data_IF_802492285734
#
_entry.id   IF_802492285734
#
_cell.length_a   1.000
_cell.length_b   1.000
_cell.length_c   1.000
_cell.angle_alpha   90.00
_cell.angle_beta   90.00
_cell.angle_gamma   90.00
#
_symmetry.space_group_name_H-M   'P 1'
#
loop_
_entity.id
_entity.type
_entity.pdbx_description
1 polymer ?
#
# COMPACT_ATOMS: atom_id res chain seq x y z
N UNK A 1 38.37 -47.63 -23.14
CA UNK A 1 37.47 -47.93 -21.79
C UNK A 1 37.69 -47.65 -20.51
N UNK A 2 36.68 -47.03 -19.93
CA UNK A 2 36.31 -47.09 -18.54
C UNK A 2 34.99 -46.23 -18.71
N UNK A 3 33.94 -47.16 -19.04
CA UNK A 3 32.82 -46.80 -18.70
C UNK A 3 32.33 -46.73 -17.37
N UNK A 4 32.17 -45.83 -16.01
CA UNK A 4 31.31 -46.26 -15.21
C UNK A 4 31.24 -45.56 -14.27
N UNK A 5 30.67 -44.24 -14.22
CA UNK A 5 30.65 -43.30 -13.25
C UNK A 5 29.28 -42.34 -13.63
N UNK A 6 28.46 -42.93 -13.87
CA UNK A 6 27.23 -42.00 -14.28
C UNK A 6 25.87 -42.98 -13.30
N UNK A 7 25.63 -42.07 -11.70
CA UNK A 7 24.98 -42.16 -11.09
C UNK A 7 24.96 -41.57 -9.91
N UNK A 8 24.10 -40.86 -9.56
CA UNK A 8 23.55 -39.87 -8.53
C UNK A 8 24.53 -38.42 -8.25
N UNK A 9 23.81 -37.93 -9.59
CA UNK A 9 23.48 -36.01 -9.29
C UNK A 9 22.12 -35.79 -9.60
N UNK A 10 21.08 -36.85 -9.18
CA UNK A 10 19.71 -36.42 -9.57
C UNK A 10 18.91 -36.57 -7.88
N UNK A 11 19.58 -36.11 -7.12
CA UNK A 11 18.65 -36.32 -6.14
C UNK A 11 19.10 -34.69 -5.54
N UNK A 12 20.06 -33.90 -5.95
CA UNK A 12 19.19 -32.45 -4.75
C UNK A 12 18.67 -31.49 -5.18
N UNK A 13 17.49 -31.51 -6.42
CA UNK A 13 17.02 -30.29 -7.01
C UNK A 13 15.64 -30.67 -6.68
N UNK A 14 15.63 -30.32 -4.95
CA UNK A 14 14.17 -30.32 -4.96
C UNK A 14 14.05 -29.80 -2.98
N UNK A 15 13.88 -28.43 -3.26
CA UNK A 15 13.94 -27.97 -1.74
C UNK A 15 14.10 -25.78 -2.11
N UNK A 16 13.87 -25.51 -3.50
CA UNK A 16 13.31 -23.97 -3.48
C UNK A 16 11.94 -24.22 -4.01
N UNK A 17 10.89 -24.26 -3.17
CA UNK A 17 9.49 -23.64 -2.80
C UNK A 17 10.16 -22.30 -2.91
N UNK A 18 9.73 -21.82 -4.16
CA UNK A 18 9.72 -20.29 -4.20
C UNK A 18 8.46 -19.98 -3.21
N UNK A 19 8.59 -19.45 -2.21
CA UNK A 19 7.23 -18.74 -1.63
C UNK A 19 7.54 -17.25 -2.37
N UNK A 20 6.65 -16.92 -3.72
CA UNK A 20 6.72 -15.96 -4.53
C UNK A 20 5.39 -15.16 -2.99
N UNK A 21 6.36 -13.73 -2.30
CA UNK A 21 5.22 -13.03 -1.84
C UNK A 21 3.68 -13.04 -2.66
N UNK A 22 2.65 -13.21 -1.61
CA UNK A 22 1.64 -13.22 -2.56
C UNK A 22 1.75 -12.18 -3.13
N UNK A 23 1.72 -11.79 -4.69
CA UNK A 23 1.54 -11.15 -5.26
C UNK A 23 0.17 -10.36 -4.64
N UNK A 24 -0.39 -9.31 -4.04
CA UNK A 24 -1.58 -8.82 -3.61
C UNK A 24 -1.71 -8.01 -5.28
N UNK A 25 -3.16 -8.79 -5.73
CA UNK A 25 -3.30 -8.37 -7.07
C UNK A 25 -3.74 -6.83 -7.17
N UNK A 26 -2.76 -6.06 -7.13
CA UNK A 26 -3.03 -4.60 -7.19
C UNK A 26 -3.95 -4.30 -7.69
N UNK A 27 -5.18 -4.33 -7.39
CA UNK A 27 -6.74 -3.78 -7.84
C UNK A 27 -6.51 -2.49 -8.57
N UNK A 28 -6.58 -3.08 -10.12
CA UNK A 28 -6.53 -1.84 -11.35
C UNK A 28 -7.86 -1.10 -11.65
N UNK A 29 -8.82 -1.46 -10.41
CA UNK A 29 -9.72 -0.74 -10.78
C UNK A 29 -9.67 0.69 -10.40
N UNK A 30 -9.12 1.23 -9.58
CA UNK A 30 -8.74 2.46 -9.30
C UNK A 30 -9.52 3.12 -8.25
N UNK A 31 -10.18 1.82 -7.61
CA UNK A 31 -11.13 1.51 -6.13
C UNK A 31 -9.65 1.51 -5.18
N UNK A 32 -9.66 2.12 -4.18
CA UNK A 32 -8.85 1.97 -3.22
C UNK A 32 -10.23 1.34 -1.96
N UNK A 33 -9.53 0.85 -1.56
CA UNK A 33 -10.68 0.28 -0.07
C UNK A 33 -9.95 1.33 1.29
N UNK A 34 -11.33 2.04 1.71
CA UNK A 34 -11.31 3.15 2.52
C UNK A 34 -10.33 2.85 3.95
N UNK A 35 -10.02 1.75 4.37
CA UNK A 35 -9.36 1.15 5.24
C UNK A 35 -8.15 0.89 4.99
N UNK A 36 -7.48 1.23 3.93
CA UNK A 36 -6.20 1.17 3.21
C UNK A 36 -5.77 1.94 3.50
N UNK A 37 -6.47 3.34 3.18
CA UNK A 37 -6.44 4.98 2.83
C UNK A 37 -6.26 5.17 4.09
N UNK A 38 -7.13 4.77 5.68
CA UNK A 38 -7.07 5.44 7.06
C UNK A 38 -5.35 4.85 7.34
N UNK A 39 -4.52 5.26 7.83
CA UNK A 39 -2.95 5.78 8.28
C UNK A 39 -1.87 5.27 6.95
N UNK A 40 -2.71 5.84 5.92
CA UNK A 40 -1.67 5.80 4.58
C UNK A 40 -1.20 7.56 5.19
N UNK A 41 0.21 7.47 4.78
CA UNK A 41 1.35 8.54 4.73
C UNK A 41 1.34 9.74 3.85
N UNK A 42 0.78 10.62 3.96
CA UNK A 42 0.59 12.05 3.20
C UNK A 42 1.93 13.11 3.30
N UNK A 43 2.36 13.27 2.24
CA UNK A 43 3.40 13.49 1.82
C UNK A 43 2.95 15.20 0.80
N UNK A 44 3.63 16.09 0.91
CA UNK A 44 4.08 16.94 0.32
C UNK A 44 4.58 17.14 -1.12
N UNK A 45 4.02 18.02 -2.05
CA UNK A 45 4.60 17.94 -3.95
C UNK A 45 6.20 17.94 -3.27
N UNK A 46 6.65 18.44 -2.27
CA UNK A 46 8.49 18.45 -2.29
C UNK A 46 9.14 16.92 -1.70
N UNK A 47 7.82 15.74 -1.45
CA UNK A 47 8.14 14.50 -0.60
C UNK A 47 8.38 14.53 0.91
N UNK A 48 8.21 15.91 1.25
CA UNK A 48 7.98 15.92 3.34
C UNK A 48 6.44 15.54 3.64
N UNK A 49 6.86 14.53 4.80
CA UNK A 49 5.86 14.00 5.45
C UNK A 49 4.91 14.72 6.52
N UNK A 50 3.61 14.92 6.01
CA UNK A 50 3.02 15.93 6.59
C UNK A 50 2.13 15.10 7.64
N UNK A 51 1.90 13.90 7.63
CA UNK A 51 1.30 13.13 8.83
C UNK A 51 0.06 11.61 8.00
N UNK A 52 -0.48 11.33 8.88
CA UNK A 52 -1.07 10.23 8.50
C UNK A 52 -2.96 10.77 8.20
N UNK A 53 -3.22 9.83 7.23
CA UNK A 53 -5.01 9.78 7.21
C UNK A 53 -5.27 9.41 8.44
N UNK A 54 -6.12 10.20 9.28
CA UNK A 54 -7.19 9.64 10.54
C UNK A 54 -8.04 9.38 9.69
N UNK A 55 -9.06 10.30 9.15
CA UNK A 55 -10.91 9.81 8.72
C UNK A 55 -10.88 10.48 7.34
N UNK A 56 -11.93 10.24 6.77
CA UNK A 56 -12.30 10.28 5.47
C UNK A 56 -13.77 11.13 5.44
N UNK A 57 -13.94 11.79 4.98
CA UNK A 57 -15.34 12.74 5.00
C UNK A 57 -15.97 12.31 3.72
N UNK A 58 -17.14 11.90 3.33
CA UNK A 58 -17.64 11.58 2.32
C UNK A 58 -19.27 12.27 2.34
N UNK A 59 -19.39 12.49 0.77
CA UNK A 59 -20.87 13.43 0.41
C UNK A 59 -21.56 12.23 0.75
N UNK A 60 -22.52 12.16 1.60
CA UNK A 60 -23.91 10.85 1.03
C UNK A 60 -24.90 10.80 0.11
N UNK A 61 -24.61 11.81 -0.50
CA UNK A 61 -25.78 11.88 -2.05
C UNK A 61 -24.83 11.37 -3.54
N UNK A 62 -23.18 11.85 -3.16
CA UNK A 62 -22.82 11.65 -4.43
C UNK A 62 -21.98 10.41 -3.84
N UNK A 63 -21.59 10.19 -2.90
CA UNK A 63 -21.12 8.92 -2.38
C UNK A 63 -18.92 9.23 -2.77
N UNK A 64 -19.23 10.51 -3.13
CA UNK A 64 -17.55 10.67 -3.37
C UNK A 64 -17.00 11.11 -1.82
N UNK A 65 -15.62 11.27 -1.98
CA UNK A 65 -14.54 11.95 -0.56
C UNK A 65 -14.44 13.37 -1.33
N UNK A 66 -15.30 14.23 0.04
CA UNK A 66 -14.72 15.69 -0.31
C UNK A 66 -13.34 16.07 0.36
N UNK A 67 -13.46 15.53 1.51
CA UNK A 67 -11.95 16.09 2.08
C UNK A 67 -11.04 14.53 3.35
N UNK A 68 -9.91 14.89 3.21
CA UNK A 68 -9.45 14.21 4.40
C UNK A 68 -9.24 14.60 5.76
N UNK A 69 -9.08 13.75 7.10
CA UNK A 69 -8.57 14.50 8.54
C UNK A 69 -6.96 13.74 8.14
N UNK A 70 -6.10 15.02 8.54
CA UNK A 70 -4.89 14.21 9.09
C UNK A 70 -4.98 14.37 10.02
N UNK A 71 -3.72 13.55 10.45
CA UNK A 71 -3.15 14.07 12.35
C UNK A 71 -1.68 14.18 11.63
N UNK A 72 -1.35 15.50 12.23
CA UNK A 72 0.12 15.78 12.21
C UNK A 72 0.70 15.47 13.08
N UNK A 73 1.94 14.43 12.97
CA UNK A 73 2.68 14.05 13.81
C UNK A 73 3.67 15.01 14.58
N UNK A 74 3.69 16.03 14.83
CA UNK A 74 4.17 16.58 15.71
C UNK A 74 3.43 17.30 16.69
N UNK A 75 4.03 17.06 18.01
CA UNK A 75 3.28 17.21 19.34
C UNK A 75 2.87 18.60 19.39
N UNK A 76 1.49 18.25 20.57
CA UNK A 76 1.18 20.08 20.80
C UNK A 76 0.01 20.49 19.70
N UNK A 77 -1.27 20.66 20.23
CA UNK A 77 -2.70 21.53 19.79
C UNK A 77 -2.42 21.99 18.16
N UNK A 78 -2.19 21.17 17.34
CA UNK A 78 -2.44 21.25 15.39
C UNK A 78 -4.01 20.89 15.96
N UNK A 79 -4.68 22.50 15.41
CA UNK A 79 -6.15 22.15 14.63
C UNK A 79 -5.85 20.85 13.39
N UNK A 80 -6.87 20.13 13.42
CA UNK A 80 -7.23 19.21 12.10
C UNK A 80 -7.63 20.23 11.10
N UNK A 81 -5.92 19.86 10.06
CA UNK A 81 -6.26 20.37 9.04
C UNK A 81 -7.10 19.55 8.18
N UNK A 82 -8.14 19.66 7.54
CA UNK A 82 -9.08 19.78 6.38
C UNK A 82 -8.30 19.71 5.11
N UNK A 83 -8.07 18.56 4.30
CA UNK A 83 -7.21 18.99 2.72
C UNK A 83 -8.38 17.84 2.20
N UNK A 84 -8.75 18.99 1.71
CA UNK A 84 -10.07 18.69 0.61
C UNK A 84 -9.15 17.65 -0.87
N UNK A 85 -10.18 16.61 -1.06
CA UNK A 85 -9.93 15.83 -2.02
C UNK A 85 -10.23 16.52 -3.66
N UNK A 86 -8.86 16.94 -4.09
CA UNK A 86 -9.01 17.14 -5.37
C UNK A 86 -9.59 16.25 -6.57
N UNK A 87 -10.21 15.46 -6.88
CA UNK A 87 -10.89 14.16 -7.89
C UNK A 87 -9.99 14.66 -9.19
N UNK A 88 -9.47 13.85 -10.08
CA UNK A 88 -8.97 13.28 -11.41
C UNK A 88 -10.27 12.90 -11.95
N UNK A 89 -11.75 13.32 -12.32
CA UNK A 89 -12.30 12.58 -12.91
C UNK A 89 -11.95 12.53 -14.35
#
# INVERSE_FOLDING_TARGET
MKLLGMALAVLSIWTTVALAPAYAARDKSGVLKASNLIGAPVQDIEGKALGDIKDLVIDPLGGDIVYAVLDFGGGSESEPSILPCRGTR
#
